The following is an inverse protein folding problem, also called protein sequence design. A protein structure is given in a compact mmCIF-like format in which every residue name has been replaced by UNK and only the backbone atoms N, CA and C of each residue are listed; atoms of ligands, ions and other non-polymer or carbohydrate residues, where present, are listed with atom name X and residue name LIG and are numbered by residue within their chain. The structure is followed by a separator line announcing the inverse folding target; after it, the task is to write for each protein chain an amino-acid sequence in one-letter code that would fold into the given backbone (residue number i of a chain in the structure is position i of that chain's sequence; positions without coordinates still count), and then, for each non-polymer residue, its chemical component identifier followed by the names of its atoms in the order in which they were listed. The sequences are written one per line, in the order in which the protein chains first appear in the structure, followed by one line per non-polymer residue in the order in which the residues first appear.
data_IF_283837005681
#
_entry.id   IF_283837005681
#
_cell.length_a   1.000
_cell.length_b   1.000
_cell.length_c   1.000
_cell.angle_alpha   90.00
_cell.angle_beta   90.00
_cell.angle_gamma   90.00
#
_symmetry.space_group_name_H-M   'P 1'
#
loop_
_entity.id
_entity.type
_entity.pdbx_description
1 polymer ?
#
# COMPACT_ATOMS: atom_id res chain seq x y z
N UNK A 1 26.17 16.55 -29.57
CA UNK A 1 26.26 17.13 -28.72
C UNK A 1 24.25 16.69 -28.27
N UNK A 2 23.98 17.39 -29.54
CA UNK A 2 22.10 17.87 -30.01
C UNK A 2 21.66 15.87 -29.43
N UNK A 3 22.34 14.72 -29.47
CA UNK A 3 21.88 13.68 -29.24
C UNK A 3 21.61 13.36 -27.59
N UNK A 4 22.66 14.04 -26.61
CA UNK A 4 23.12 13.88 -25.19
C UNK A 4 21.67 14.32 -24.74
N UNK A 5 21.50 15.60 -25.50
CA UNK A 5 20.30 16.62 -24.40
C UNK A 5 18.76 15.62 -24.82
N UNK A 6 19.02 15.17 -26.24
CA UNK A 6 17.48 14.13 -26.44
C UNK A 6 17.60 13.10 -25.19
N UNK A 7 18.56 12.49 -24.94
CA UNK A 7 18.86 11.48 -24.40
C UNK A 7 18.51 11.32 -22.99
N UNK A 8 19.18 12.57 -22.25
CA UNK A 8 18.75 13.23 -20.87
C UNK A 8 17.69 13.37 -20.45
N UNK A 9 16.64 13.96 -21.48
CA UNK A 9 15.20 14.40 -21.49
C UNK A 9 14.81 12.99 -21.87
N UNK A 10 15.13 12.34 -22.07
CA UNK A 10 14.23 11.13 -22.24
C UNK A 10 14.39 10.07 -20.55
N UNK A 11 15.65 9.89 -20.42
CA UNK A 11 15.94 9.63 -19.19
C UNK A 11 14.98 9.94 -17.75
N UNK A 12 14.75 11.78 -17.94
CA UNK A 12 13.98 12.56 -17.24
C UNK A 12 12.96 12.24 -17.43
N UNK A 13 12.22 11.52 -18.31
CA UNK A 13 10.57 11.52 -18.26
C UNK A 13 10.24 10.24 -18.06
N UNK A 14 11.12 9.16 -18.44
CA UNK A 14 11.29 8.05 -17.94
C UNK A 14 11.26 7.41 -16.19
N UNK A 15 11.80 8.02 -15.13
CA UNK A 15 10.81 7.67 -13.73
C UNK A 15 9.77 8.59 -13.54
N UNK A 16 8.67 9.32 -14.48
CA UNK A 16 7.73 9.80 -14.38
C UNK A 16 6.64 8.73 -14.49
N UNK A 17 6.98 7.85 -15.03
CA UNK A 17 6.27 6.65 -16.17
C UNK A 17 6.56 5.22 -14.82
N UNK A 18 7.38 5.63 -14.30
CA UNK A 18 7.61 4.62 -13.48
C UNK A 18 6.49 4.87 -11.69
N UNK A 19 5.30 4.24 -11.28
CA UNK A 19 4.85 4.72 -10.25
C UNK A 19 4.38 3.99 -9.20
N UNK A 20 4.59 4.18 -7.89
CA UNK A 20 3.76 3.41 -7.13
C UNK A 20 2.56 2.24 -7.24
N UNK A 21 1.82 2.49 -8.38
CA UNK A 21 0.94 1.71 -8.80
C UNK A 21 0.78 0.16 -9.87
N UNK A 22 2.47 0.07 -9.74
CA UNK A 22 3.04 -1.04 -10.50
C UNK A 22 2.80 -2.57 -9.43
N UNK A 23 1.79 -2.77 -9.31
CA UNK A 23 1.63 -3.52 -8.28
C UNK A 23 2.08 -4.91 -8.73
N UNK A 24 2.94 -5.58 -9.10
CA UNK A 24 4.11 -6.72 -9.66
C UNK A 24 3.44 -7.85 -8.74
N UNK A 25 2.89 -7.61 -7.69
CA UNK A 25 2.68 -9.21 -6.78
C UNK A 25 1.62 -8.76 -5.45
N UNK A 26 0.37 -9.25 -6.05
CA UNK A 26 -0.72 -9.00 -5.53
C UNK A 26 -0.77 -9.74 -4.09
N UNK A 27 -1.08 -9.51 -3.34
CA UNK A 27 -1.40 -10.71 -1.76
C UNK A 27 -2.38 -11.59 -2.13
N UNK A 28 -2.29 -12.26 -1.51
CA UNK A 28 -2.93 -13.74 -1.42
C UNK A 28 -3.83 -13.97 -0.37
N UNK A 29 -4.73 -14.68 0.13
CA UNK A 29 -5.40 -15.22 0.92
C UNK A 29 -4.47 -15.99 1.73
N UNK A 30 -3.73 -16.42 1.72
CA UNK A 30 -2.39 -17.36 2.39
C UNK A 30 -1.69 -16.43 3.23
N UNK A 31 -1.03 -15.72 2.32
CA UNK A 31 -0.42 -14.23 2.61
C UNK A 31 -1.06 -13.62 3.85
N UNK A 32 -2.23 -13.25 3.41
CA UNK A 32 -3.20 -12.45 4.49
C UNK A 32 -3.03 -13.01 5.70
N UNK A 33 -3.67 -14.30 5.58
CA UNK A 33 -4.08 -14.75 7.10
C UNK A 33 -2.43 -14.94 7.70
N UNK A 34 -1.64 -14.96 7.25
CA UNK A 34 -0.23 -15.16 7.92
C UNK A 34 0.22 -13.59 8.28
N UNK A 35 0.01 -12.87 7.82
CA UNK A 35 0.72 -11.20 7.96
C UNK A 35 -0.73 -10.77 9.31
N UNK A 36 -2.00 -11.26 9.02
CA UNK A 36 -3.28 -10.85 9.87
C UNK A 36 -2.68 -11.57 11.49
N UNK A 37 -2.00 -12.97 11.58
CA UNK A 37 -1.78 -13.30 12.68
C UNK A 37 -0.89 -13.15 13.22
N UNK A 38 0.28 -12.31 12.61
CA UNK A 38 1.86 -11.81 12.92
C UNK A 38 1.12 -10.22 13.50
N UNK A 39 0.41 -9.95 13.06
CA UNK A 39 -0.01 -8.57 13.19
C UNK A 39 -0.48 -8.84 14.91
N UNK A 40 -1.83 -9.44 14.49
CA UNK A 40 -2.67 -10.07 15.81
C UNK A 40 -1.70 -10.45 17.21
N UNK A 41 -0.47 -10.55 17.09
CA UNK A 41 1.13 -10.89 18.44
C UNK A 41 1.41 -10.29 18.71
N UNK A 42 0.98 -8.98 18.25
CA UNK A 42 1.73 -7.66 18.66
C UNK A 42 0.48 -7.11 19.43
N UNK A 43 1.17 -6.82 20.65
CA UNK A 43 0.20 -5.86 21.58
C UNK A 43 -0.06 -4.62 21.36
N UNK A 44 1.02 -3.55 20.32
CA UNK A 44 1.39 -2.74 20.14
C UNK A 44 0.57 -1.96 18.62
N UNK A 45 0.00 -1.17 18.34
CA UNK A 45 -0.16 -0.61 16.68
C UNK A 45 0.68 -0.44 16.24
N UNK A 46 1.94 0.02 16.40
CA UNK A 46 3.04 0.91 15.96
C UNK A 46 3.69 -0.41 15.57
N UNK A 47 3.34 -1.22 16.13
CA UNK A 47 4.47 -2.68 15.96
C UNK A 47 3.30 -3.44 14.73
N UNK A 48 2.69 -3.30 14.78
CA UNK A 48 1.47 -4.01 14.23
C UNK A 48 1.83 -2.87 12.28
N UNK A 49 2.00 -2.16 12.60
CA UNK A 49 2.02 -1.44 11.38
C UNK A 49 3.16 -1.43 11.22
N UNK A 50 4.46 -1.78 11.22
CA UNK A 50 5.54 -1.94 10.84
C UNK A 50 5.71 -3.25 9.91
N UNK A 51 4.78 -4.12 10.60
CA UNK A 51 4.86 -5.03 10.05
C UNK A 51 4.22 -5.15 8.82
N UNK A 52 2.61 -4.17 8.54
CA UNK A 52 2.30 -4.21 7.29
C UNK A 52 2.98 -3.55 6.23
N UNK A 53 3.35 -2.49 6.95
CA UNK A 53 4.42 -1.75 5.73
C UNK A 53 5.57 -2.13 5.05
N UNK A 54 6.25 -3.46 5.71
CA UNK A 54 6.91 -3.85 5.21
C UNK A 54 6.34 -4.96 4.21
N UNK A 55 5.73 -5.17 4.58
CA UNK A 55 5.05 -6.13 3.44
C UNK A 55 4.35 -5.43 2.10
N UNK A 56 3.77 -4.26 2.67
CA UNK A 56 3.73 -3.73 1.36
C UNK A 56 4.52 -2.66 0.31
N UNK A 57 6.26 -2.95 0.83
CA UNK A 57 7.06 -2.40 -0.33
C UNK A 57 7.13 -3.22 -1.36
N UNK A 58 6.17 -4.74 -1.22
CA UNK A 58 6.28 -5.44 -2.32
C UNK A 58 5.16 -6.07 -2.98
N UNK A 59 4.29 -5.77 -1.78
CA UNK A 59 3.08 -6.37 -2.40
C UNK A 59 1.83 -5.16 -2.41
N UNK A 60 0.79 -5.89 -3.37
CA UNK A 60 -0.36 -4.56 -3.00
C UNK A 60 -1.87 -5.51 -3.01
N UNK A 61 -2.73 -4.57 -2.64
CA UNK A 61 -3.66 -5.38 -1.88
C UNK A 61 -4.64 -4.17 -2.58
N UNK A 62 -6.41 -5.25 -2.00
CA UNK A 62 -7.15 -4.50 -2.90
C UNK A 62 -8.04 -4.15 -1.41
N UNK A 63 -9.17 -3.33 -1.97
CA UNK A 63 -10.07 -2.58 -1.09
C UNK A 63 -10.43 -3.11 0.14
N UNK A 64 -10.85 -4.76 0.10
CA UNK A 64 -10.95 -5.38 1.00
C UNK A 64 -10.37 -5.68 2.24
N UNK A 65 -9.16 -6.03 1.27
CA UNK A 65 -8.22 -6.62 2.58
C UNK A 65 -7.70 -5.56 2.97
N UNK A 66 -7.65 -4.53 2.47
CA UNK A 66 -7.05 -3.07 3.28
C UNK A 66 -7.83 -2.95 4.49
N UNK A 67 -9.47 -2.98 4.43
CA UNK A 67 -10.40 -3.38 5.76
C UNK A 67 -10.49 -4.15 6.62
N UNK A 68 -9.82 -5.42 6.07
CA UNK A 68 -9.62 -6.30 7.04
C UNK A 68 -8.23 -5.95 7.94
N UNK A 69 -7.19 -5.52 7.01
CA UNK A 69 -6.20 -5.42 7.69
C UNK A 69 -6.36 -3.93 9.31
N UNK A 70 -6.82 -3.28 8.31
CA UNK A 70 -7.48 -1.98 9.55
C UNK A 70 -7.67 -2.52 10.71
N UNK A 71 -8.97 -3.56 10.62
CA UNK A 71 -9.50 -3.71 12.16
C UNK A 71 -8.60 -4.80 13.27
N UNK A 72 -7.63 -5.14 12.27
CA UNK A 72 -6.37 -5.28 13.57
C UNK A 72 -6.47 -4.23 14.21
N UNK A 73 -5.88 -2.60 13.89
CA UNK A 73 -5.83 -1.82 15.01
C UNK A 73 -6.24 -1.45 15.80
N UNK A 74 -6.32 -1.74 16.99
CA UNK A 74 -6.74 -0.85 18.02
C UNK A 74 -7.05 0.84 18.49
N UNK A 75 -6.47 1.43 17.33
CA UNK A 75 -6.56 2.85 17.80
C UNK A 75 -7.07 3.78 16.32
N UNK A 76 -8.12 4.83 16.65
CA UNK A 76 -8.67 5.25 15.41
C UNK A 76 -7.37 5.82 14.95
N UNK A 77 -6.73 6.25 15.12
CA UNK A 77 -5.39 7.49 14.69
C UNK A 77 -5.15 6.27 13.61
N UNK A 78 -3.98 5.62 14.14
CA UNK A 78 -3.55 4.06 13.40
C UNK A 78 -3.91 3.74 12.40
N UNK A 79 -5.59 3.68 12.73
CA UNK A 79 -6.52 3.07 11.50
C UNK A 79 -6.56 4.14 10.57
N UNK A 80 -6.77 5.67 10.44
CA UNK A 80 -6.53 6.35 9.92
C UNK A 80 -5.03 6.30 8.76
N UNK A 81 -4.21 6.31 9.89
CA UNK A 81 -2.73 6.53 9.04
C UNK A 81 -2.80 5.59 8.17
N UNK A 82 -2.98 4.49 8.66
CA UNK A 82 -2.80 2.72 7.72
C UNK A 82 -4.01 3.32 6.39
N UNK A 83 -4.77 3.60 6.66
CA UNK A 83 -6.46 3.90 5.36
C UNK A 83 -5.21 4.77 4.43
N UNK A 84 -4.77 6.09 5.13
CA UNK A 84 -3.71 6.75 4.29
C UNK A 84 -2.57 6.34 2.82
N UNK A 85 -2.04 5.84 3.98
CA UNK A 85 -0.93 4.88 3.63
C UNK A 85 -0.88 3.93 2.78
N UNK A 86 -1.82 3.13 2.48
CA UNK A 86 -2.49 2.25 1.85
C UNK A 86 -2.55 2.24 0.20
N UNK A 87 -3.18 4.25 0.58
CA UNK A 87 -3.53 4.62 -0.70
C UNK A 87 -2.92 4.12 -2.06
N UNK A 88 -1.22 4.08 -1.44
CA UNK A 88 -0.32 3.98 -2.97
C UNK A 88 -0.27 2.09 -3.30
N UNK A 89 -0.67 1.36 -2.67
CA UNK A 89 -0.54 0.15 -2.57
C UNK A 89 -1.92 -0.57 -3.08
N UNK A 90 -3.22 0.21 -3.05
CA UNK A 90 -4.49 -0.39 -3.51
C UNK A 90 -4.26 -0.96 -4.65
N UNK A 91 -5.32 -1.95 -5.38
CA UNK A 91 -5.40 -2.35 -7.17
C UNK A 91 -6.58 -2.16 -7.37
N UNK A 92 -7.20 -1.87 -6.79
CA UNK A 92 -8.87 -1.18 -7.27
C UNK A 92 -9.48 0.09 -6.13
N UNK A 93 -8.55 1.11 -6.95
CA UNK A 93 -8.47 2.39 -6.81
C UNK A 93 -10.28 3.06 -6.49
N UNK A 94 -10.46 2.45 -7.55
CA UNK A 94 -12.10 2.94 -7.81
C UNK A 94 -12.75 2.34 -6.18
N UNK A 95 -13.07 1.43 -5.70
CA UNK A 95 -13.23 1.28 -4.59
C UNK A 95 -12.88 2.16 -3.29
N UNK A 96 -11.53 2.12 -3.07
CA UNK A 96 -11.10 2.96 -2.48
C UNK A 96 -11.33 4.25 -2.06
N UNK A 97 -11.84 4.90 -3.19
CA UNK A 97 -12.28 6.46 -3.12
C UNK A 97 -13.77 6.85 -2.72
N UNK A 98 -14.40 5.18 -2.95
CA UNK A 98 -15.74 5.67 -2.33
C UNK A 98 -15.62 5.71 -0.89
N UNK A 99 -14.53 5.04 -0.10
CA UNK A 99 -14.24 5.17 0.87
C UNK A 99 -14.31 6.56 1.77
N UNK A 100 -12.97 7.10 0.59
CA UNK A 100 -12.51 8.45 1.19
C UNK A 100 -13.94 9.83 1.29
N UNK A 101 -14.95 9.37 -0.18
CA UNK A 101 -15.76 9.78 0.04
C UNK A 101 -16.92 10.21 1.52
N UNK A 102 -17.02 9.27 2.31
CA UNK A 102 -17.98 8.36 3.09
C UNK A 102 -16.74 8.95 4.45
N UNK A 103 -15.75 9.41 4.58
CA UNK A 103 -15.16 10.07 5.49
C UNK A 103 -15.32 11.10 5.97
#
# INVERSE_FOLDING_TARGET
MKKYILSIALMLLSPLFIFANDCNYIMDDNRMEIIIEQMNNKNQDIKKLNIIKTYLQRLCINTDQMLTIIEVFESEEVRKEFFLYSKEYITDMDNYKKLQLNQ
#
